data_IF_554348205532
#
_entry.id   IF_554348205532
#
_cell.length_a   1.000
_cell.length_b   1.000
_cell.length_c   1.000
_cell.angle_alpha   90.00
_cell.angle_beta   90.00
_cell.angle_gamma   90.00
#
_symmetry.space_group_name_H-M   'P 1'
#
loop_
_entity.id
_entity.type
_entity.pdbx_description
1 polymer ?
#
# COMPACT_ATOMS: atom_id res chain seq x y z
N UNK A 1 77.64 -15.05 -37.39
CA UNK A 1 77.50 -14.30 -36.88
C UNK A 1 76.24 -15.35 -36.33
N UNK A 2 76.70 -15.67 -35.05
CA UNK A 2 76.07 -15.23 -33.97
C UNK A 2 74.01 -14.74 -33.59
N UNK A 3 74.11 -14.95 -32.56
CA UNK A 3 72.37 -14.78 -32.11
C UNK A 3 72.04 -13.34 -32.22
N UNK A 4 70.53 -13.77 -31.47
CA UNK A 4 69.64 -12.60 -30.78
C UNK A 4 68.52 -13.58 -30.11
N UNK A 5 68.97 -13.24 -28.89
CA UNK A 5 67.93 -13.60 -27.66
C UNK A 5 66.67 -12.88 -27.74
N UNK A 6 65.85 -13.22 -26.73
CA UNK A 6 64.66 -12.55 -26.67
C UNK A 6 64.90 -12.06 -25.04
N UNK A 7 64.60 -11.02 -24.92
CA UNK A 7 64.71 -10.15 -23.55
C UNK A 7 63.74 -10.32 -22.63
N UNK A 8 64.38 -10.21 -21.12
CA UNK A 8 63.23 -10.40 -20.09
C UNK A 8 62.66 -9.36 -19.68
N UNK A 9 61.42 -9.61 -19.05
CA UNK A 9 60.27 -8.80 -18.66
C UNK A 9 60.40 -7.98 -17.83
N UNK A 10 60.41 -6.50 -17.86
CA UNK A 10 60.36 -5.74 -16.84
C UNK A 10 59.29 -5.97 -15.67
N UNK A 11 59.49 -5.51 -14.47
CA UNK A 11 59.17 -5.70 -13.52
C UNK A 11 57.84 -5.05 -13.28
N UNK A 12 56.82 -5.16 -12.74
CA UNK A 12 55.06 -4.62 -12.10
C UNK A 12 55.93 -3.73 -11.33
N UNK A 13 55.49 -2.18 -10.97
CA UNK A 13 54.72 -1.03 -10.04
C UNK A 13 53.99 -2.14 -9.13
N UNK A 14 54.35 -1.84 -7.85
CA UNK A 14 53.48 -2.16 -6.46
C UNK A 14 52.55 -1.44 -6.35
N UNK A 15 51.34 -2.80 -6.20
CA UNK A 15 50.14 -2.20 -5.31
C UNK A 15 50.44 -1.72 -4.31
N UNK A 16 49.36 -0.66 -3.97
CA UNK A 16 49.04 0.43 -2.30
C UNK A 16 47.84 -0.32 -1.81
N UNK A 17 47.73 -0.77 -0.55
CA UNK A 17 46.93 -1.35 0.53
C UNK A 17 45.35 -0.80 -0.15
N UNK A 18 44.20 -1.88 -0.34
CA UNK A 18 42.85 -0.98 -0.54
C UNK A 18 42.36 -1.62 0.74
N UNK A 19 41.65 0.26 1.18
CA UNK A 19 40.90 0.22 2.61
C UNK A 19 39.45 -0.69 2.53
N UNK A 20 39.47 -1.60 3.46
CA UNK A 20 38.47 -2.70 3.83
C UNK A 20 36.83 -1.53 3.38
N UNK A 21 36.30 -2.15 2.37
CA UNK A 21 34.75 -1.86 2.25
C UNK A 21 33.81 -3.16 2.64
N UNK A 22 33.57 -2.75 3.69
CA UNK A 22 32.46 -3.84 3.91
C UNK A 22 31.46 -4.42 2.89
N UNK A 23 31.60 -5.11 1.69
CA UNK A 23 30.52 -5.56 0.52
C UNK A 23 29.95 -6.73 0.60
N UNK A 24 28.45 -6.76 0.99
CA UNK A 24 28.06 -8.07 1.27
C UNK A 24 26.91 -8.06 -0.04
N UNK A 25 27.33 -8.78 -1.39
CA UNK A 25 26.79 -9.19 -2.20
C UNK A 25 27.31 -9.96 -3.63
N UNK A 26 27.86 -11.36 -2.49
CA UNK A 26 28.19 -12.26 -3.56
C UNK A 26 27.93 -13.67 -2.38
N UNK A 27 27.00 -14.33 -2.79
CA UNK A 27 27.18 -15.49 -2.14
C UNK A 27 27.80 -16.38 -3.52
N UNK A 28 28.80 -17.18 -2.74
CA UNK A 28 29.58 -17.98 -3.69
C UNK A 28 28.71 -19.26 -4.69
N UNK A 29 28.69 -19.51 -5.83
CA UNK A 29 28.73 -20.50 -5.74
C UNK A 29 29.80 -21.51 -5.80
N UNK A 30 29.53 -22.32 -4.58
CA UNK A 30 30.29 -23.53 -3.71
C UNK A 30 28.96 -23.65 -2.75
N UNK A 31 29.29 -24.94 -1.84
CA UNK A 31 28.62 -26.12 -1.64
C UNK A 31 27.90 -25.61 -0.25
N UNK A 32 26.32 -26.06 -0.09
CA UNK A 32 25.62 -25.59 0.74
C UNK A 32 26.55 -24.61 2.02
N UNK A 33 26.55 -23.77 2.47
CA UNK A 33 26.65 -23.31 3.86
C UNK A 33 25.47 -23.39 4.58
N UNK A 34 25.09 -24.23 5.39
CA UNK A 34 24.46 -24.24 6.09
C UNK A 34 23.88 -23.05 7.27
N UNK A 35 22.72 -22.94 7.37
CA UNK A 35 21.81 -22.14 8.04
C UNK A 35 22.73 -20.93 8.79
N UNK A 36 22.89 -19.47 8.37
CA UNK A 36 23.47 -18.40 9.71
C UNK A 36 22.74 -19.02 11.10
N UNK A 37 23.60 -19.19 12.27
CA UNK A 37 22.84 -19.28 13.46
C UNK A 37 22.90 -17.94 13.54
N UNK A 38 21.96 -17.36 14.63
CA UNK A 38 21.59 -16.79 15.57
C UNK A 38 22.67 -16.05 16.10
N UNK A 39 23.08 -14.58 16.48
CA UNK A 39 23.83 -14.16 17.52
C UNK A 39 23.74 -13.35 18.14
N UNK A 40 24.53 -13.20 19.18
CA UNK A 40 23.96 -12.65 20.42
C UNK A 40 23.21 -10.77 20.38
N UNK A 41 22.35 -10.65 20.99
CA UNK A 41 21.25 -9.70 20.27
C UNK A 41 21.83 -8.50 19.87
N UNK A 42 22.71 -8.07 21.02
CA UNK A 42 23.36 -6.58 21.25
C UNK A 42 24.44 -6.50 20.68
N UNK A 43 24.84 -7.36 19.51
CA UNK A 43 25.44 -7.46 18.88
C UNK A 43 24.86 -7.65 16.99
N UNK A 44 23.99 -7.44 16.96
CA UNK A 44 22.81 -7.17 16.07
C UNK A 44 21.80 -5.61 16.00
N UNK A 45 21.42 -5.71 17.71
CA UNK A 45 20.62 -4.60 17.96
C UNK A 45 21.81 -4.09 18.58
N UNK A 46 22.47 -2.38 18.17
CA UNK A 46 23.48 -2.28 19.31
C UNK A 46 22.97 -0.93 19.73
N UNK A 47 23.67 -0.37 20.87
CA UNK A 47 23.64 0.86 21.09
C UNK A 47 22.62 2.26 20.31
N UNK A 48 23.66 1.97 19.41
CA UNK A 48 23.31 3.02 18.36
C UNK A 48 21.98 2.86 17.71
N UNK A 49 20.79 1.86 17.97
CA UNK A 49 19.74 1.32 16.85
C UNK A 49 18.74 2.49 17.39
N UNK A 50 18.13 3.15 16.59
CA UNK A 50 16.94 3.74 16.78
C UNK A 50 15.50 2.97 16.46
N UNK A 51 15.03 3.02 17.89
CA UNK A 51 14.22 1.99 18.19
C UNK A 51 13.02 2.28 18.00
N UNK A 52 11.47 1.99 16.97
CA UNK A 52 10.58 1.94 17.37
C UNK A 52 9.44 1.17 18.08
N UNK A 53 8.66 1.44 18.66
CA UNK A 53 7.89 0.09 19.35
C UNK A 53 6.37 0.30 18.46
N UNK A 54 5.57 -0.52 17.84
CA UNK A 54 4.87 -0.91 17.88
C UNK A 54 4.52 -2.42 17.51
N UNK A 55 3.90 -2.74 16.17
CA UNK A 55 3.42 -3.99 15.91
C UNK A 55 4.27 -5.01 16.04
N UNK A 56 5.08 -4.07 15.14
CA UNK A 56 6.21 -4.88 15.12
C UNK A 56 7.90 -3.97 15.98
N UNK A 57 8.43 -4.04 17.03
CA UNK A 57 9.68 -3.16 16.84
C UNK A 57 10.23 -3.12 15.92
N UNK A 58 10.64 -1.45 15.69
CA UNK A 58 11.84 -1.97 13.87
C UNK A 58 12.87 -0.70 14.71
N UNK A 59 13.68 -1.24 14.48
CA UNK A 59 15.49 -0.65 14.71
C UNK A 59 15.72 -0.39 13.33
N UNK A 60 17.02 1.05 13.12
CA UNK A 60 17.24 2.03 12.31
C UNK A 60 18.48 1.72 13.37
N UNK A 61 19.75 0.97 11.84
CA UNK A 61 20.88 1.42 12.30
C UNK A 61 22.10 1.84 10.94
N UNK A 62 21.89 2.91 11.26
CA UNK A 62 22.47 3.39 9.62
C UNK A 62 21.64 3.51 8.61
N UNK A 63 21.80 2.86 7.37
CA UNK A 63 20.94 2.25 6.70
C UNK A 63 20.37 1.23 6.55
N UNK A 64 20.59 0.15 7.75
CA UNK A 64 20.08 -1.02 7.71
C UNK A 64 19.12 -0.54 8.68
N UNK A 65 17.80 -1.75 8.13
CA UNK A 65 16.53 -1.31 9.04
C UNK A 65 16.44 -2.91 9.45
N UNK A 66 15.85 -3.11 10.66
CA UNK A 66 15.50 -4.53 10.86
C UNK A 66 14.53 -4.43 11.63
N UNK A 67 13.29 -5.49 11.32
CA UNK A 67 12.23 -5.82 12.19
C UNK A 67 12.55 -7.04 13.16
N UNK A 68 11.68 -6.65 14.52
CA UNK A 68 11.83 -7.34 15.28
C UNK A 68 10.67 -7.84 15.98
N UNK A 69 9.90 -9.03 15.09
CA UNK A 69 8.84 -9.64 15.27
C UNK A 69 8.19 -10.26 16.58
N UNK A 70 7.58 -10.36 17.13
CA UNK A 70 6.88 -10.42 18.06
C UNK A 70 6.48 -12.26 17.79
N UNK A 71 6.62 -13.21 18.47
CA UNK A 71 5.76 -14.67 18.41
C UNK A 71 4.89 -14.79 18.31
N UNK A 72 4.31 -13.91 18.92
CA UNK A 72 2.57 -13.76 18.95
C UNK A 72 2.01 -13.11 17.59
N UNK A 73 2.82 -12.48 17.12
CA UNK A 73 2.54 -11.33 15.53
C UNK A 73 2.98 -12.63 14.13
N UNK A 74 3.66 -13.97 14.90
CA UNK A 74 3.94 -14.95 13.68
C UNK A 74 3.06 -15.64 13.06
N UNK A 75 2.45 -15.85 12.10
CA UNK A 75 1.46 -16.82 11.36
C UNK A 75 -0.02 -15.83 11.64
N UNK A 76 -0.27 -14.88 11.92
CA UNK A 76 -1.11 -13.47 11.64
C UNK A 76 -0.52 -13.06 10.25
N UNK A 77 -2.29 -13.07 9.74
CA UNK A 77 -2.35 -12.18 8.28
C UNK A 77 -2.36 -10.63 8.44
N UNK A 78 -1.60 -10.21 7.62
CA UNK A 78 -1.59 -8.89 7.53
C UNK A 78 -2.10 -8.51 5.57
N UNK A 79 -3.12 -7.05 5.72
CA UNK A 79 -2.62 -6.33 4.45
C UNK A 79 -1.78 -5.43 4.40
N UNK A 80 -0.85 -6.18 3.07
CA UNK A 80 0.12 -4.84 2.49
C UNK A 80 -0.37 -4.27 1.81
N UNK A 81 -0.61 -2.63 1.92
CA UNK A 81 -0.80 -1.74 0.83
C UNK A 81 0.17 -1.01 0.37
N UNK A 82 0.21 -0.68 -0.66
CA UNK A 82 1.33 -0.07 -1.46
C UNK A 82 1.28 1.00 -2.23
N UNK A 83 1.91 2.54 -1.72
CA UNK A 83 1.54 3.79 -2.87
C UNK A 83 2.75 4.08 -2.79
N UNK A 84 2.93 5.35 -4.05
CA UNK A 84 3.61 5.91 -3.89
C UNK A 84 3.09 7.27 -3.54
N UNK A 85 4.29 7.63 -2.43
CA UNK A 85 4.15 8.93 -2.05
C UNK A 85 4.20 10.18 -2.63
N UNK A 86 6.17 10.21 -3.63
CA UNK A 86 6.27 10.71 -4.44
C UNK A 86 6.15 10.00 -6.19
N UNK A 87 6.13 10.68 -6.96
CA UNK A 87 6.61 10.01 -8.39
C UNK A 87 6.91 11.20 -9.23
N UNK A 88 7.68 10.51 -9.95
CA UNK A 88 8.48 11.91 -11.00
C UNK A 88 7.74 11.80 -11.89
N UNK A 89 7.86 13.33 -13.02
CA UNK A 89 7.03 13.70 -13.82
C UNK A 89 6.40 12.72 -14.60
N UNK A 90 5.07 12.49 -15.23
CA UNK A 90 4.47 11.31 -16.14
C UNK A 90 4.45 10.45 -15.34
N UNK A 91 4.79 9.70 -14.06
CA UNK A 91 4.95 8.46 -13.59
C UNK A 91 2.89 8.35 -12.80
N UNK A 92 1.99 9.81 -12.91
CA UNK A 92 0.90 9.24 -11.47
C UNK A 92 1.21 10.52 -10.64
N UNK A 93 0.45 10.32 -9.72
CA UNK A 93 0.36 11.38 -8.37
C UNK A 93 0.68 10.73 -7.34
N UNK A 94 1.51 11.31 -6.36
CA UNK A 94 1.53 11.03 -4.65
C UNK A 94 -0.12 10.89 -4.26
N UNK A 95 0.14 9.87 -3.59
CA UNK A 95 -0.78 9.12 -2.45
C UNK A 95 -1.63 8.22 -3.35
N UNK A 96 -1.13 7.91 -4.47
CA UNK A 96 -1.85 7.22 -5.70
C UNK A 96 -1.27 5.33 -5.20
N UNK A 97 -2.03 4.25 -5.25
CA UNK A 97 -1.84 2.86 -5.03
C UNK A 97 -1.18 2.27 -6.41
N UNK A 98 0.16 2.02 -5.61
CA UNK A 98 1.34 0.94 -6.93
C UNK A 98 1.22 -0.16 -6.73
N UNK A 99 -0.02 -0.77 -6.46
CA UNK A 99 -0.03 -2.20 -7.36
C UNK A 99 -1.89 -3.10 -6.30
N UNK A 100 -1.88 -3.94 -6.69
CA UNK A 100 -3.14 -4.49 -5.68
C UNK A 100 -2.76 -4.92 -4.31
N UNK A 101 -3.73 -4.46 -3.62
CA UNK A 101 -3.32 -5.14 -1.92
C UNK A 101 -3.00 -6.85 -1.51
N UNK A 102 -2.11 -6.98 -0.98
CA UNK A 102 -1.79 -8.38 -0.81
C UNK A 102 -2.25 -8.90 0.71
N UNK A 103 -2.48 -10.18 1.07
CA UNK A 103 -2.32 -10.58 2.18
C UNK A 103 -0.98 -11.60 2.42
N UNK A 104 -0.32 -10.63 3.30
CA UNK A 104 0.89 -11.26 3.71
C UNK A 104 0.66 -12.38 5.11
N UNK A 105 1.68 -13.26 5.31
CA UNK A 105 2.19 -14.00 6.49
C UNK A 105 3.33 -13.99 6.55
N UNK A 106 4.12 -13.64 7.72
CA UNK A 106 5.16 -13.92 8.46
C UNK A 106 5.14 -15.28 8.89
N UNK A 107 5.91 -16.16 8.42
CA UNK A 107 6.27 -17.32 9.08
C UNK A 107 7.58 -18.19 9.55
N UNK A 108 8.03 -18.27 10.61
CA UNK A 108 8.85 -18.69 11.10
C UNK A 108 8.99 -20.26 11.20
N UNK A 109 10.58 -20.66 10.19
CA UNK A 109 11.34 -21.79 10.14
C UNK A 109 12.46 -22.24 10.48
N UNK A 110 12.77 -22.79 11.56
CA UNK A 110 14.20 -22.82 12.39
C UNK A 110 14.71 -21.21 12.53
N UNK A 111 15.68 -21.04 12.06
CA UNK A 111 16.58 -19.71 12.03
C UNK A 111 16.41 -18.88 10.80
N UNK A 112 15.25 -19.12 10.19
CA UNK A 112 14.49 -18.37 9.14
C UNK A 112 13.08 -17.71 9.12
N UNK A 113 12.62 -16.53 9.00
CA UNK A 113 11.11 -16.14 9.03
C UNK A 113 11.44 -16.39 7.17
N UNK A 114 10.46 -16.40 6.87
CA UNK A 114 9.38 -16.05 5.39
C UNK A 114 8.32 -15.23 5.65
N UNK A 115 8.54 -14.79 4.48
CA UNK A 115 6.98 -13.51 3.82
C UNK A 115 6.55 -14.42 2.80
N UNK A 116 5.64 -14.82 3.34
CA UNK A 116 4.30 -15.15 2.51
C UNK A 116 3.14 -14.42 1.51
N UNK A 117 2.53 -14.72 0.71
CA UNK A 117 1.19 -13.97 0.02
C UNK A 117 0.28 -15.63 0.31
N UNK A 118 -0.66 -15.25 1.02
CA UNK A 118 -1.98 -15.72 1.04
C UNK A 118 -3.36 -15.18 0.02
N UNK A 119 -3.34 -16.36 -0.42
CA UNK A 119 -4.88 -15.86 -1.26
C UNK A 119 -6.12 -16.10 -1.14
N UNK A 120 -7.49 -15.22 -1.38
CA UNK A 120 -8.87 -16.12 -0.97
C UNK A 120 -9.68 -16.07 -1.78
N UNK A 121 -9.09 -16.21 -3.22
CA UNK A 121 -10.06 -16.38 -4.16
C UNK A 121 -10.80 -17.85 -4.20
N UNK A 122 -9.82 -18.92 -4.03
CA UNK A 122 -10.57 -20.35 -3.99
C UNK A 122 -10.45 -20.73 -2.05
N UNK A 123 -11.36 -21.16 -1.59
CA UNK A 123 -11.94 -21.11 0.09
C UNK A 123 -12.77 -22.83 -0.06
N UNK A 124 -12.86 -22.89 1.48
CA UNK A 124 -13.70 -24.06 2.15
C UNK A 124 -13.54 -23.87 3.42
N UNK A 125 -14.48 -24.49 4.02
CA UNK A 125 -14.32 -24.63 5.62
C UNK A 125 -13.58 -25.36 6.47
N UNK A 126 -12.37 -24.78 7.10
CA UNK A 126 -11.75 -25.02 7.73
C UNK A 126 -12.14 -26.43 8.15
N UNK A 127 -13.10 -26.29 9.00
CA UNK A 127 -13.89 -28.03 9.78
C UNK A 127 -14.05 -29.21 8.85
N UNK A 128 -14.03 -28.82 7.87
CA UNK A 128 -14.34 -29.92 6.54
C UNK A 128 -13.38 -30.22 5.66
N UNK A 129 -13.34 -31.78 5.57
CA UNK A 129 -12.10 -32.49 4.82
C UNK A 129 -11.74 -32.04 3.69
N UNK A 130 -12.12 -31.42 2.77
CA UNK A 130 -12.15 -30.83 1.21
C UNK A 130 -11.41 -29.75 1.50
N UNK A 131 -11.34 -28.90 2.49
CA UNK A 131 -10.26 -27.69 3.35
C UNK A 131 -8.56 -28.04 3.03
N UNK A 132 -8.53 -29.57 2.91
CA UNK A 132 -7.05 -30.09 2.58
C UNK A 132 -6.67 -30.25 1.06
N UNK A 133 -7.70 -30.48 0.52
CA UNK A 133 -7.58 -30.46 -0.07
C UNK A 133 -7.36 -28.94 -1.29
N UNK A 134 -8.21 -28.19 -0.56
CA UNK A 134 -7.48 -26.78 -1.29
C UNK A 134 -6.52 -26.27 -0.99
N UNK A 135 -6.05 -26.89 0.39
CA UNK A 135 -4.91 -25.68 1.21
C UNK A 135 -3.68 -26.53 0.30
N UNK A 136 -3.53 -27.66 -0.14
CA UNK A 136 -2.52 -28.91 -1.28
C UNK A 136 -2.68 -27.94 -2.39
N UNK A 137 -3.73 -27.57 -2.92
CA UNK A 137 -3.93 -27.39 -4.31
C UNK A 137 -3.88 -25.59 -4.40
N UNK A 138 -3.09 -25.06 -3.32
CA UNK A 138 -3.18 -23.65 -3.62
C UNK A 138 -2.03 -23.47 -1.93
N UNK A 139 -0.63 -23.59 -2.66
CA UNK A 139 0.25 -23.14 -1.84
C UNK A 139 0.50 -21.88 -1.95
N UNK A 140 0.58 -21.19 -0.55
CA UNK A 140 0.98 -19.60 -0.29
C UNK A 140 2.38 -19.60 -0.50
N UNK A 141 2.59 -18.52 -1.61
CA UNK A 141 4.24 -18.17 -2.03
C UNK A 141 5.04 -17.84 -1.18
N UNK A 142 6.06 -17.91 -0.73
CA UNK A 142 6.98 -17.34 -0.33
C UNK A 142 7.75 -16.18 -1.32
N UNK A 143 7.69 -14.81 -0.77
CA UNK A 143 7.80 -13.53 -1.62
C UNK A 143 9.00 -13.34 -1.35
N UNK A 144 10.02 -13.67 0.30
CA UNK A 144 10.80 -13.08 0.49
C UNK A 144 11.00 -14.00 1.49
N UNK A 145 12.35 -14.72 2.46
CA UNK A 145 13.40 -15.05 3.20
C UNK A 145 14.34 -14.44 4.14
N UNK A 146 14.24 -14.33 5.31
CA UNK A 146 14.95 -14.22 5.86
C UNK A 146 15.97 -14.68 7.38
N UNK A 147 17.59 -14.52 7.37
CA UNK A 147 18.07 -15.48 8.72
C UNK A 147 16.98 -14.67 9.93
N UNK A 148 17.45 -15.55 10.81
CA UNK A 148 16.74 -15.06 11.81
C UNK A 148 18.34 -14.31 12.47
N UNK A 149 18.27 -12.66 12.77
CA UNK A 149 19.98 -12.53 12.87
C UNK A 149 19.98 -12.35 14.15
N UNK A 150 19.17 -12.36 15.39
CA UNK A 150 19.28 -12.33 16.82
C UNK A 150 17.85 -13.01 17.38
N UNK A 151 17.78 -13.22 18.35
CA UNK A 151 16.14 -13.63 19.12
C UNK A 151 16.46 -12.36 19.86
N UNK A 152 15.42 -11.55 20.16
CA UNK A 152 14.76 -10.71 21.28
C UNK A 152 13.79 -11.41 22.15
N UNK A 153 14.05 -10.98 23.28
CA UNK A 153 12.92 -10.47 24.26
C UNK A 153 11.58 -12.18 23.89
N UNK A 154 10.72 -12.88 24.49
CA UNK A 154 10.17 -13.93 24.38
C UNK A 154 10.63 -14.78 22.67
N UNK A 155 12.00 -15.12 22.47
CA UNK A 155 11.96 -15.22 21.43
C UNK A 155 11.18 -14.50 20.04
N UNK A 156 11.31 -13.47 20.14
CA UNK A 156 11.38 -12.22 18.99
C UNK A 156 12.22 -12.27 17.96
N UNK A 157 12.02 -12.74 16.67
CA UNK A 157 12.73 -12.73 15.47
C UNK A 157 13.42 -11.37 14.97
N UNK A 158 14.36 -11.25 15.11
CA UNK A 158 14.87 -9.95 14.71
C UNK A 158 15.46 -10.19 12.78
N UNK A 159 15.22 -9.55 11.75
CA UNK A 159 15.29 -9.87 10.81
C UNK A 159 15.48 -8.72 9.94
N UNK A 160 16.39 -8.55 9.12
CA UNK A 160 17.49 -7.35 8.23
C UNK A 160 16.18 -7.68 6.85
N UNK A 161 15.36 -6.23 7.15
CA UNK A 161 14.34 -6.35 5.69
C UNK A 161 14.91 -4.68 4.78
N UNK A 162 15.87 -4.73 5.35
CA UNK A 162 16.96 -3.13 4.10
C UNK A 162 16.58 -3.77 2.87
N UNK A 163 16.76 -4.60 2.30
CA UNK A 163 16.59 -5.17 0.95
C UNK A 163 15.18 -5.37 0.42
N UNK A 164 14.31 -5.54 1.38
CA UNK A 164 12.91 -5.66 1.24
C UNK A 164 12.21 -4.45 0.61
N UNK A 165 12.84 -3.45 1.01
CA UNK A 165 12.40 -1.91 1.12
C UNK A 165 13.39 -1.36 -0.18
N UNK A 166 14.49 -1.86 -0.59
CA UNK A 166 15.44 -1.23 -1.20
C UNK A 166 15.88 -1.64 -2.44
N UNK A 167 15.67 -2.89 -2.58
CA UNK A 167 14.99 -3.63 -4.22
C UNK A 167 13.72 -4.94 -3.65
N UNK A 168 12.58 -4.19 -3.77
CA UNK A 168 11.15 -5.37 -3.14
C UNK A 168 11.58 -6.42 -4.47
N UNK A 169 10.82 -7.39 -4.08
CA UNK A 169 9.95 -8.54 -5.00
C UNK A 169 9.05 -7.55 -5.47
N UNK A 170 9.16 -8.87 -6.77
CA UNK A 170 7.93 -7.66 -7.92
C UNK A 170 6.23 -7.54 -7.00
N UNK A 171 6.28 -8.58 -6.17
CA UNK A 171 5.14 -8.43 -5.65
C UNK A 171 4.69 -7.09 -4.30
N UNK A 172 6.05 -6.49 -4.00
CA UNK A 172 6.17 -5.33 -3.26
C UNK A 172 6.49 -4.46 -4.03
N UNK A 173 6.80 -4.27 -5.11
CA UNK A 173 7.09 -3.16 -6.09
C UNK A 173 5.61 -2.70 -6.70
N UNK A 174 6.19 -1.59 -7.30
CA UNK A 174 4.89 -1.02 -8.11
C UNK A 174 4.30 -1.45 -9.20
N UNK A 175 4.11 -2.84 -9.60
CA UNK A 175 3.64 -3.56 -10.01
C UNK A 175 4.52 -3.55 -11.84
N UNK A 176 3.83 -3.56 -12.74
CA UNK A 176 4.47 -3.55 -13.85
C UNK A 176 4.85 -2.05 -14.57
N UNK A 177 4.83 -1.20 -13.99
CA UNK A 177 5.00 0.26 -14.47
C UNK A 177 6.95 0.19 -14.51
N UNK A 178 7.41 -0.55 -14.25
CA UNK A 178 8.93 -0.62 -14.29
C UNK A 178 9.55 -2.18 -15.09
N UNK A 179 10.31 -1.91 -15.71
CA UNK A 179 10.55 -2.69 -16.54
C UNK A 179 12.27 -3.56 -16.39
N UNK A 180 12.61 -2.65 -15.25
CA UNK A 180 13.56 -2.79 -14.62
C UNK A 180 13.60 -3.11 -13.01
N UNK A 181 14.52 -3.94 -12.10
CA UNK A 181 14.90 -4.21 -10.81
C UNK A 181 14.96 -2.50 -10.66
N UNK A 182 14.81 -1.65 -9.18
CA UNK A 182 15.65 -0.97 -8.54
C UNK A 182 16.87 -0.69 -8.26
N UNK A 183 17.93 -0.29 -8.60
CA UNK A 183 19.23 0.12 -8.16
C UNK A 183 19.36 0.23 -7.09
N UNK A 184 19.65 -1.13 -6.12
CA UNK A 184 20.07 -1.12 -4.76
C UNK A 184 20.83 0.04 -4.23
N UNK A 185 22.06 0.57 -4.92
CA UNK A 185 22.50 1.55 -4.61
C UNK A 185 22.70 3.01 -4.43
N UNK A 186 21.43 2.89 -5.26
CA UNK A 186 20.73 4.47 -5.42
C UNK A 186 19.26 4.39 -4.73
N UNK A 187 18.88 3.31 -4.39
CA UNK A 187 17.71 3.36 -3.44
C UNK A 187 17.94 2.93 -1.77
N UNK A 188 17.11 3.45 -0.94
CA UNK A 188 17.06 3.77 0.48
C UNK A 188 16.20 3.90 0.99
N UNK A 189 16.04 3.50 2.27
CA UNK A 189 15.00 3.66 3.10
C UNK A 189 14.65 5.11 3.52
N UNK A 190 13.80 5.81 3.68
CA UNK A 190 13.93 7.31 4.22
C UNK A 190 12.68 7.38 5.25
N UNK A 191 11.71 6.57 5.49
CA UNK A 191 10.99 6.37 7.21
C UNK A 191 10.74 5.01 7.59
N UNK A 192 10.54 4.98 8.78
CA UNK A 192 9.99 3.96 9.01
C UNK A 192 9.32 4.30 10.27
N UNK A 193 7.73 3.95 10.66
CA UNK A 193 7.10 3.66 11.55
C UNK A 193 6.72 3.08 12.03
N UNK A 194 6.31 2.90 13.68
CA UNK A 194 5.52 1.35 14.18
C UNK A 194 4.61 2.12 15.09
N UNK A 195 3.20 1.92 14.49
CA UNK A 195 2.22 1.61 15.77
C UNK A 195 0.98 0.52 15.72
N UNK A 196 0.66 0.36 16.75
CA UNK A 196 -0.02 -1.11 17.25
C UNK A 196 -0.48 -1.97 16.25
N UNK A 197 -1.22 -1.25 15.27
CA UNK A 197 -2.14 -2.04 13.95
C UNK A 197 -1.39 -2.22 13.14
N UNK A 198 0.00 -1.29 12.49
CA UNK A 198 0.44 -1.75 11.17
C UNK A 198 1.94 -0.98 11.61
N UNK A 199 2.69 -1.35 10.72
CA UNK A 199 4.07 -0.95 10.35
C UNK A 199 4.35 -0.54 8.68
N UNK A 200 4.73 0.90 8.51
CA UNK A 200 4.84 2.38 7.63
C UNK A 200 6.46 2.11 7.51
N UNK A 201 6.88 1.65 6.11
CA UNK A 201 7.97 2.10 5.65
C UNK A 201 7.94 2.83 4.42
N UNK A 202 8.97 3.71 4.51
CA UNK A 202 9.06 4.60 2.77
C UNK A 202 10.55 4.40 2.57
N UNK A 203 10.44 4.37 0.96
CA UNK A 203 11.89 4.19 0.46
C UNK A 203 11.88 4.66 -0.62
N UNK A 204 13.11 5.38 -1.12
CA UNK A 204 13.29 5.89 -2.50
C UNK A 204 13.42 4.64 -3.08
N UNK A 205 13.17 4.74 -4.11
CA UNK A 205 13.42 2.92 -5.10
C UNK A 205 13.75 4.44 -6.73
N UNK A 206 15.55 3.71 -6.88
CA UNK A 206 15.47 4.35 -8.43
C UNK A 206 15.87 3.40 -9.23
N UNK A 207 14.89 3.50 -9.94
CA UNK A 207 14.95 2.49 -11.64
C UNK A 207 15.84 2.46 -12.87
N UNK A 208 16.99 1.96 -13.28
CA UNK A 208 17.73 2.22 -14.22
C UNK A 208 16.68 2.12 -15.61
N UNK A 209 17.31 3.56 -16.56
CA UNK A 209 16.36 3.15 -17.93
C UNK A 209 16.09 2.01 -18.11
N UNK A 210 15.30 1.37 -18.96
CA UNK A 210 15.07 0.01 -19.43
C UNK A 210 16.24 -0.05 -21.13
N UNK A 211 16.81 -1.45 -20.94
CA UNK A 211 17.61 -1.47 -22.11
C UNK A 211 16.97 -0.84 -23.28
N UNK A 212 16.91 -0.71 -24.36
CA UNK A 212 16.42 -0.36 -26.02
C UNK A 212 16.15 -1.36 -26.23
N UNK A 213 14.48 -2.26 -26.73
CA UNK A 213 14.34 -2.61 -27.31
C UNK A 213 14.16 -2.64 -28.62
N UNK A 214 14.45 -3.53 -29.65
CA UNK A 214 13.59 -3.50 -30.82
C UNK A 214 12.66 -2.99 -31.37
N UNK A 215 11.82 -3.07 -30.52
CA UNK A 215 10.65 -2.48 -30.60
C UNK A 215 10.55 -0.56 -30.03
N UNK A 216 11.69 -0.44 -29.94
CA UNK A 216 11.71 1.01 -29.26
C UNK A 216 12.06 1.90 -30.89
N UNK A 217 12.16 1.26 -32.10
CA UNK A 217 12.76 2.03 -33.61
C UNK A 217 10.70 2.16 -34.03
N UNK A 218 9.97 2.57 -32.86
CA UNK A 218 8.72 3.04 -33.16
C UNK A 218 8.61 4.19 -32.56
N UNK A 219 8.64 5.55 -33.48
CA UNK A 219 9.07 6.69 -32.71
C UNK A 219 7.75 6.91 -31.32
N UNK A 220 7.92 7.74 -30.65
CA UNK A 220 7.36 8.05 -29.29
C UNK A 220 6.28 8.02 -29.53
N UNK A 221 5.02 7.71 -29.00
CA UNK A 221 3.76 8.45 -29.00
C UNK A 221 3.89 9.66 -28.77
N UNK A 222 3.36 11.02 -29.09
CA UNK A 222 3.18 11.83 -28.75
C UNK A 222 2.26 12.43 -27.08
N UNK A 223 1.15 11.12 -27.03
CA UNK A 223 0.20 10.54 -26.19
C UNK A 223 0.91 9.45 -24.75
N UNK A 224 1.94 8.47 -25.07
CA UNK A 224 2.43 8.26 -23.85
C UNK A 224 3.68 8.61 -23.21
N UNK A 225 3.34 9.21 -21.64
CA UNK A 225 4.22 9.43 -20.98
C UNK A 225 5.63 8.19 -21.32
N UNK A 226 6.29 8.64 -21.24
CA UNK A 226 7.62 8.04 -21.43
C UNK A 226 8.95 8.99 -20.58
N UNK A 227 9.10 8.10 -19.76
CA UNK A 227 10.66 8.39 -18.81
C UNK A 227 11.19 7.98 -19.75
N UNK A 228 11.95 9.40 -20.13
CA UNK A 228 13.36 9.45 -20.59
C UNK A 228 14.44 9.22 -19.22
N UNK A 229 15.20 7.90 -19.59
CA UNK A 229 16.19 7.74 -18.29
C UNK A 229 16.06 6.95 -17.47
N UNK A 230 16.62 7.17 -15.68
CA UNK A 230 16.47 6.63 -14.58
C UNK A 230 15.51 7.40 -14.18
N UNK A 231 14.24 6.74 -13.29
CA UNK A 231 13.50 7.86 -12.88
C UNK A 231 13.58 7.04 -10.95
N UNK A 232 13.16 8.04 -10.06
CA UNK A 232 12.97 7.77 -8.71
C UNK A 232 11.85 8.22 -8.39
N UNK A 233 11.14 7.08 -7.38
CA UNK A 233 10.01 7.14 -6.81
C UNK A 233 9.82 7.11 -5.11
N UNK A 234 9.46 7.78 -4.65
CA UNK A 234 8.91 7.54 -2.97
C UNK A 234 7.94 6.69 -2.84
N UNK A 235 8.26 5.28 -2.64
CA UNK A 235 7.39 4.35 -2.48
C UNK A 235 6.96 3.76 -0.73
N UNK A 236 5.52 4.14 -0.53
CA UNK A 236 5.30 3.84 0.61
C UNK A 236 4.36 2.44 0.57
N UNK A 237 5.20 1.48 2.15
CA UNK A 237 4.13 0.62 2.55
C UNK A 237 3.69 0.44 3.56
N UNK A 238 2.48 0.42 3.67
CA UNK A 238 1.41 0.14 5.16
C UNK A 238 1.44 -1.34 5.20
N UNK A 239 2.17 -2.35 5.97
CA UNK A 239 1.81 -3.72 6.72
C UNK A 239 0.52 -3.25 8.07
N UNK A 240 -0.64 -3.40 7.20
CA UNK A 240 -1.69 -3.58 8.52
C UNK A 240 -2.24 -4.40 9.02
N UNK A 241 -2.20 -4.93 10.61
CA UNK A 241 -3.03 -6.08 10.65
C UNK A 241 -4.47 -6.06 10.43
N UNK A 242 -5.00 -7.67 9.82
CA UNK A 242 -6.17 -7.65 9.69
C UNK A 242 -7.09 -7.88 10.35
N UNK A 243 -8.76 -7.71 11.05
CA UNK A 243 -8.84 -7.67 11.97
C UNK A 243 -9.29 -9.05 12.76
N UNK A 244 -8.53 -9.59 13.81
CA UNK A 244 -8.69 -10.60 14.31
C UNK A 244 -9.87 -11.68 14.10
N UNK A 245 -10.88 -10.86 14.55
CA UNK A 245 -12.22 -11.42 14.15
C UNK A 245 -13.14 -11.31 13.16
N UNK A 246 -12.72 -11.63 11.87
CA UNK A 246 -13.60 -11.45 10.60
C UNK A 246 -15.22 -11.44 10.90
N UNK A 247 -15.02 -9.36 10.03
CA UNK A 247 -16.52 -9.15 9.77
C UNK A 247 -17.00 -10.44 8.97
N UNK A 248 -18.59 -10.73 9.41
CA UNK A 248 -20.04 -11.33 9.19
C UNK A 248 -19.53 -11.22 7.25
N UNK A 249 -19.25 -11.55 6.36
CA UNK A 249 -20.03 -11.13 4.94
C UNK A 249 -21.22 -11.48 4.12
N UNK A 250 -21.58 -10.10 3.74
CA UNK A 250 -23.05 -10.11 2.89
C UNK A 250 -22.58 -10.62 1.92
N UNK A 251 -23.53 -11.77 1.33
CA UNK A 251 -24.08 -12.07 0.06
C UNK A 251 -24.17 -10.75 -0.67
N UNK A 252 -23.51 -10.80 -2.04
CA UNK A 252 -23.88 -9.66 -3.06
C UNK A 252 -25.44 -10.11 -3.76
N UNK A 253 -26.21 -9.20 -4.12
CA UNK A 253 -27.29 -8.75 -4.95
C UNK A 253 -27.23 -8.30 -6.14
N UNK A 254 -27.44 -8.73 -6.95
CA UNK A 254 -27.07 -8.32 -8.62
C UNK A 254 -27.78 -6.74 -8.81
N UNK A 255 -28.86 -6.78 -7.70
CA UNK A 255 -29.91 -5.39 -8.32
C UNK A 255 -29.39 -4.23 -7.29
N UNK A 256 -28.53 -4.30 -6.72
CA UNK A 256 -27.69 -3.21 -5.82
C UNK A 256 -26.27 -3.31 -6.28
N UNK A 257 -26.11 -1.85 -6.61
CA UNK A 257 -24.51 -1.56 -7.51
C UNK A 257 -23.30 -1.62 -6.08
N UNK A 258 -22.95 -2.56 -5.15
CA UNK A 258 -21.85 -2.66 -4.47
C UNK A 258 -20.68 -3.22 -5.41
N UNK A 259 -19.68 -2.60 -5.01
CA UNK A 259 -18.38 -3.57 -5.18
C UNK A 259 -18.73 -5.04 -4.40
N UNK A 260 -17.57 -5.47 -5.10
CA UNK A 260 -18.02 -6.90 -4.48
C UNK A 260 -16.68 -8.03 -4.49
N UNK A 261 -16.06 -8.72 -3.45
CA UNK A 261 -15.20 -9.59 -3.68
C UNK A 261 -16.41 -11.59 -4.34
N UNK A 262 -15.04 -11.85 -5.02
CA UNK A 262 -15.73 -12.66 -5.77
C UNK A 262 -14.90 -14.05 -4.57
N UNK A 263 -15.49 -15.56 -4.23
CA UNK A 263 -15.12 -16.58 -3.96
C UNK A 263 -15.12 -17.97 -4.26
N UNK A 264 -14.11 -18.62 -5.14
CA UNK A 264 -14.65 -20.26 -5.06
C UNK A 264 -14.81 -21.44 -4.18
N UNK A 265 -16.05 -21.57 -3.32
CA UNK A 265 -16.08 -22.03 -2.27
C UNK A 265 -16.52 -23.82 -2.58
N UNK A 266 -15.55 -24.49 -2.24
CA UNK A 266 -15.71 -25.61 -2.25
C UNK A 266 -15.97 -26.85 -1.02
N UNK A 267 -16.57 -25.62 0.05
CA UNK A 267 -16.66 -26.17 1.34
C UNK A 267 -18.41 -26.51 1.28
N UNK A 268 -19.21 -26.74 0.32
CA UNK A 268 -20.17 -26.48 0.09
C UNK A 268 -21.02 -27.51 -0.72
N UNK A 269 -23.22 -28.03 -0.23
CA UNK A 269 -23.18 -29.11 -0.64
C UNK A 269 -23.42 -29.41 -1.79
N UNK A 270 -23.36 -28.99 -2.64
CA UNK A 270 -23.62 -28.45 -4.43
C UNK A 270 -22.52 -29.82 -4.86
N UNK A 271 -23.19 -30.23 -5.57
CA UNK A 271 -22.03 -31.01 -6.60
C UNK A 271 -21.55 -30.59 -7.37
N UNK A 272 -20.89 -29.28 -7.09
CA UNK A 272 -19.62 -28.22 -8.28
C UNK A 272 -19.25 -27.13 -7.15
N UNK A 273 -17.86 -26.91 -7.65
CA UNK A 273 -17.53 -25.92 -6.65
C UNK A 273 -18.58 -24.03 -7.29
N UNK A 274 -18.86 -23.75 -6.23
CA UNK A 274 -19.73 -22.93 -6.16
C UNK A 274 -18.93 -21.06 -6.05
N UNK A 275 -19.27 -20.41 -7.08
CA UNK A 275 -19.09 -18.90 -7.05
C UNK A 275 -19.76 -18.03 -6.06
N UNK A 276 -19.30 -17.25 -5.13
CA UNK A 276 -20.06 -16.85 -4.44
C UNK A 276 -19.36 -15.01 -4.22
N UNK A 277 -20.16 -14.50 -4.35
CA UNK A 277 -19.89 -12.90 -3.85
C UNK A 277 -19.93 -12.40 -3.01
N UNK A 278 -19.65 -11.57 -2.45
CA UNK A 278 -19.72 -10.76 -1.09
C UNK A 278 -19.69 -9.39 -1.57
N UNK A 279 -20.72 -8.36 -0.89
CA UNK A 279 -20.22 -6.93 -0.74
C UNK A 279 -19.35 -6.51 -0.22
N UNK A 280 -18.36 -5.37 -0.57
CA UNK A 280 -17.28 -4.73 0.07
C UNK A 280 -18.18 -3.55 0.78
N UNK A 281 -18.17 -3.54 2.21
CA UNK A 281 -18.80 -2.65 2.62
C UNK A 281 -17.89 -1.92 4.78
N UNK A 282 -18.05 -1.13 4.88
CA UNK A 282 -17.82 -0.82 6.18
C UNK A 282 -18.52 -1.77 7.58
N UNK A 283 -17.59 -2.22 8.58
CA UNK A 283 -18.04 -2.78 9.67
C UNK A 283 -18.72 -1.37 10.49
N UNK A 284 -20.05 -1.51 10.59
CA UNK A 284 -20.93 -0.52 11.74
C UNK A 284 -21.52 -1.78 12.83
N UNK A 285 -21.65 -1.50 13.40
CA UNK A 285 -21.53 -1.68 15.02
C UNK A 285 -22.45 -0.70 15.47
N UNK A 286 -23.66 -0.85 16.58
CA UNK A 286 -24.06 -0.10 17.20
C UNK A 286 -23.41 0.05 18.58
N UNK A 287 -23.29 1.24 19.22
CA UNK A 287 -22.55 1.17 20.56
C UNK A 287 -23.67 0.69 21.92
N UNK A 288 -24.74 1.39 21.37
CA UNK A 288 -25.79 0.76 22.07
C UNK A 288 -27.05 -0.53 20.92
N UNK A 289 -26.70 -1.55 21.61
CA UNK A 289 -27.06 -2.40 20.41
C UNK A 289 -29.16 -2.38 20.55
N UNK A 290 -29.37 -1.86 21.52
CA UNK A 290 -30.89 -1.83 22.04
C UNK A 290 -31.36 -0.48 21.56
N UNK A 291 -31.12 0.50 21.31
CA UNK A 291 -31.50 1.72 20.93
C UNK A 291 -31.94 1.84 19.21
N UNK A 292 -32.57 2.89 18.78
CA UNK A 292 -33.27 2.64 17.45
C UNK A 292 -32.33 3.13 16.73
N UNK A 293 -31.64 4.33 17.80
CA UNK A 293 -30.65 5.22 16.71
C UNK A 293 -29.81 5.18 17.68
N UNK A 294 -28.46 5.08 17.17
CA UNK A 294 -27.03 4.98 17.73
C UNK A 294 -26.10 5.33 17.21
N UNK A 295 -24.81 5.78 17.68
CA UNK A 295 -23.55 5.54 17.01
C UNK A 295 -22.92 5.07 16.90
N UNK A 296 -21.92 4.73 16.07
CA UNK A 296 -21.63 3.23 15.59
C UNK A 296 -20.04 3.08 16.56
N UNK A 297 -19.78 1.63 17.57
CA UNK A 297 -18.49 2.06 18.10
C UNK A 297 -17.45 2.62 17.16
N UNK A 298 -17.13 1.81 15.84
CA UNK A 298 -16.05 3.10 14.82
C UNK A 298 -16.81 3.61 13.86
N UNK A 299 -16.77 5.24 14.09
CA UNK A 299 -17.33 5.76 12.80
C UNK A 299 -16.20 5.59 11.76
N UNK A 300 -17.12 6.11 10.60
CA UNK A 300 -15.60 6.52 9.12
C UNK A 300 -15.87 7.39 9.59
N UNK A 301 -14.13 7.89 9.52
CA UNK A 301 -13.46 9.00 8.98
C UNK A 301 -13.33 9.47 8.07
N UNK A 302 -13.56 10.43 7.27
CA UNK A 302 -12.48 11.04 6.15
C UNK A 302 -11.66 12.34 6.63
N UNK A 303 -10.40 12.22 6.23
CA UNK A 303 -9.65 13.18 6.18
C UNK A 303 -9.89 13.79 4.98
N UNK A 304 -9.66 15.53 5.02
CA UNK A 304 -10.06 16.32 3.80
C UNK A 304 -7.77 16.24 3.88
N UNK A 305 -7.52 16.07 2.80
CA UNK A 305 -6.00 16.25 2.11
C UNK A 305 -5.70 17.56 2.69
N UNK A 306 -4.78 18.04 3.39
CA UNK A 306 -3.93 19.49 3.20
C UNK A 306 -3.29 19.76 2.33
N UNK A 307 -3.12 19.19 0.96
CA UNK A 307 -3.07 20.05 -0.20
C UNK A 307 -3.92 20.74 -1.15
N UNK A 308 -5.31 19.82 -0.67
CA UNK A 308 -6.58 20.57 -0.74
C UNK A 308 -6.76 21.98 -0.96
N UNK A 309 -6.91 22.77 -2.03
CA UNK A 309 -7.32 24.38 -2.19
C UNK A 309 -8.42 24.59 -0.80
N UNK A 310 -8.00 25.59 0.15
CA UNK A 310 -8.60 25.96 1.02
C UNK A 310 -10.23 26.57 1.07
N UNK A 311 -10.53 26.59 -0.21
CA UNK A 311 -11.87 27.41 -0.04
C UNK A 311 -12.47 26.20 -0.51
N UNK A 312 -12.03 25.24 -0.91
CA UNK A 312 -13.04 23.59 -1.02
C UNK A 312 -13.01 23.19 -0.51
N UNK A 313 -11.88 23.13 0.83
CA UNK A 313 -12.15 22.16 2.16
C UNK A 313 -13.55 21.99 2.76
N UNK A 314 -14.40 23.28 3.04
CA UNK A 314 -15.19 23.55 3.64
C UNK A 314 -16.76 22.40 2.54
N UNK A 315 -16.64 22.07 1.34
CA UNK A 315 -17.84 22.14 0.28
C UNK A 315 -17.23 20.39 0.08
N UNK A 316 -15.73 19.86 0.36
CA UNK A 316 -15.42 18.11 0.63
C UNK A 316 -16.14 17.86 1.92
N UNK A 317 -15.85 18.81 2.83
CA UNK A 317 -16.30 18.15 4.42
C UNK A 317 -18.05 17.80 4.18
N UNK A 318 -18.74 18.85 3.58
CA UNK A 318 -20.12 18.65 3.65
C UNK A 318 -20.17 17.27 2.75
N UNK A 319 -19.58 17.14 1.43
CA UNK A 319 -19.54 15.91 0.71
C UNK A 319 -19.87 14.76 0.70
N UNK A 320 -18.88 14.85 1.87
CA UNK A 320 -18.45 13.25 3.04
C UNK A 320 -19.81 13.46 3.90
N UNK A 321 -20.39 14.31 4.50
CA UNK A 321 -21.64 14.20 5.77
C UNK A 321 -22.53 13.97 4.73
N UNK A 322 -22.90 14.21 3.39
CA UNK A 322 -23.82 14.53 2.93
C UNK A 322 -24.58 12.79 2.91
N UNK A 323 -24.06 11.79 3.31
CA UNK A 323 -24.50 10.41 3.46
C UNK A 323 -25.12 10.25 5.28
N UNK A 324 -25.05 11.59 5.74
CA UNK A 324 -25.42 10.93 7.66
C UNK A 324 -27.07 11.02 7.50
N UNK A 325 -28.02 11.65 6.87
CA UNK A 325 -29.32 11.29 6.43
C UNK A 325 -29.36 9.90 6.54
N UNK A 326 -28.90 9.37 5.64
CA UNK A 326 -28.80 7.60 4.76
C UNK A 326 -28.63 7.05 6.33
N UNK A 327 -27.92 7.61 6.78
CA UNK A 327 -27.69 6.18 8.11
C UNK A 327 -28.26 6.55 9.49
N UNK A 328 -28.78 7.33 9.32
CA UNK A 328 -29.81 8.15 10.26
C UNK A 328 -30.87 7.48 10.30
N UNK A 329 -31.21 7.69 8.88
CA UNK A 329 -32.12 6.43 8.87
C UNK A 329 -32.09 4.70 8.79
N UNK A 330 -30.95 4.38 9.01
CA UNK A 330 -30.44 2.99 8.86
C UNK A 330 -29.76 2.47 10.36
N UNK A 331 -30.28 3.49 11.26
CA UNK A 331 -30.40 3.37 12.58
C UNK A 331 -28.80 4.02 13.49
N UNK A 332 -28.18 4.97 12.56
CA UNK A 332 -26.90 5.42 13.03
C UNK A 332 -26.53 6.69 12.81
N UNK A 333 -26.63 7.63 13.99
CA UNK A 333 -26.04 8.99 14.01
C UNK A 333 -24.84 8.91 13.96
N UNK A 334 -24.47 10.06 13.72
CA UNK A 334 -22.78 10.29 13.45
C UNK A 334 -22.07 9.12 12.97
N UNK A 335 -22.32 8.52 11.83
CA UNK A 335 -21.75 7.09 11.22
C UNK A 335 -20.56 7.41 10.51
N UNK A 336 -20.43 8.69 9.96
CA UNK A 336 -19.31 9.49 9.07
C UNK A 336 -19.32 10.81 8.81
N UNK A 337 -18.24 11.40 9.42
CA UNK A 337 -17.38 12.30 10.00
C UNK A 337 -16.10 12.97 8.70
N UNK A 338 -16.41 14.38 8.18
CA UNK A 338 -15.18 14.92 7.80
C UNK A 338 -14.32 15.57 8.91
N UNK A 339 -12.72 15.76 8.65
CA UNK A 339 -12.12 15.47 9.65
C UNK A 339 -11.11 16.47 8.97
N UNK A 340 -10.17 17.59 9.31
CA UNK A 340 -9.22 17.92 9.47
C UNK A 340 -8.28 17.07 9.90
N UNK A 341 -6.75 16.68 9.17
CA UNK A 341 -5.71 15.89 9.89
C UNK A 341 -5.27 16.50 10.86
N UNK A 342 -4.12 15.67 11.48
CA UNK A 342 -3.68 16.66 12.63
C UNK A 342 -2.46 17.12 11.79
N UNK A 343 -2.47 18.57 12.79
CA UNK A 343 -0.81 19.38 12.16
C UNK A 343 0.26 18.85 12.18
N UNK A 344 1.66 18.91 11.60
CA UNK A 344 2.52 18.58 12.18
C UNK A 344 3.77 18.75 13.37
N UNK A 345 2.70 19.76 14.25
CA UNK A 345 2.83 19.71 15.49
C UNK A 345 1.86 18.48 16.86
N UNK A 346 0.88 18.73 16.32
CA UNK A 346 0.34 17.48 16.87
C UNK A 346 0.73 15.91 16.73
N UNK A 347 0.74 15.56 15.52
CA UNK A 347 1.20 14.16 15.30
C UNK A 347 2.15 14.28 13.58
N UNK A 348 3.64 14.45 14.12
CA UNK A 348 4.38 14.12 13.19
C UNK A 348 4.61 13.75 12.28
N UNK A 349 4.24 12.22 12.80
CA UNK A 349 4.40 10.79 12.45
C UNK A 349 2.87 10.72 11.18
N UNK A 350 1.81 11.25 11.48
CA UNK A 350 0.87 11.25 10.56
C UNK A 350 0.90 11.55 9.66
N UNK A 351 0.40 10.39 8.14
CA UNK A 351 0.79 10.65 6.58
C UNK A 351 -0.39 10.16 5.99
N UNK A 352 -1.12 10.56 4.88
CA UNK A 352 -2.43 10.37 4.45
C UNK A 352 -2.26 8.74 4.05
N UNK A 353 -1.06 8.31 3.46
CA UNK A 353 -0.52 6.96 2.74
C UNK A 353 -1.28 5.51 4.14
N UNK A 354 -0.85 5.84 5.56
CA UNK A 354 -1.47 5.05 6.35
C UNK A 354 -1.84 4.58 5.87
N UNK A 355 -2.59 3.63 6.09
CA UNK A 355 -3.58 2.65 5.83
C UNK A 355 -4.80 2.48 6.87
N UNK A 356 -4.53 3.17 7.90
CA UNK A 356 -5.42 3.68 9.12
C UNK A 356 -6.16 4.70 9.02
N UNK A 357 -5.92 5.29 7.66
CA UNK A 357 -6.56 6.35 7.30
C UNK A 357 -7.03 6.58 6.05
N UNK A 358 -8.22 7.15 5.89
CA UNK A 358 -9.58 7.13 4.53
C UNK A 358 -9.00 8.95 4.67
N UNK A 359 -8.60 9.23 3.16
CA UNK A 359 -8.78 10.43 2.89
C UNK A 359 -9.02 10.59 1.62
N UNK A 360 -9.91 12.26 1.40
CA UNK A 360 -10.50 12.74 0.11
C UNK A 360 -8.58 13.26 -0.12
N UNK A 361 -8.35 12.68 -1.25
CA UNK A 361 -6.90 13.28 -2.08
C UNK A 361 -7.03 14.15 -3.08
N UNK A 362 -6.35 15.30 -2.98
CA UNK A 362 -6.07 16.36 -4.23
C UNK A 362 -5.05 16.55 -5.24
N UNK A 363 -5.57 16.04 -6.06
CA UNK A 363 -4.23 15.26 -7.21
C UNK A 363 -3.96 16.74 -8.28
N UNK A 364 -3.16 16.94 -8.44
CA UNK A 364 -2.38 18.43 -9.77
C UNK A 364 -2.75 18.04 -10.78
N UNK A 365 -3.69 17.48 -11.52
CA UNK A 365 -4.08 16.25 -12.44
C UNK A 365 -4.95 17.08 -13.63
N UNK A 366 -4.78 16.61 -14.75
CA UNK A 366 -5.53 17.61 -15.87
C UNK A 366 -6.53 16.27 -16.52
N UNK A 367 -6.94 15.35 -15.42
CA UNK A 367 -7.52 14.16 -15.45
C UNK A 367 -9.07 14.79 -15.49
N UNK A 368 -10.18 14.57 -16.22
CA UNK A 368 -11.52 14.94 -16.10
C UNK A 368 -12.46 13.93 -15.26
N UNK A 369 -11.93 13.73 -14.08
CA UNK A 369 -12.66 12.72 -13.35
C UNK A 369 -12.15 12.91 -11.70
N UNK A 370 -12.82 11.54 -11.35
CA UNK A 370 -12.71 11.44 -9.99
C UNK A 370 -12.80 9.66 -9.66
N UNK A 371 -12.38 9.31 -8.53
CA UNK A 371 -12.09 8.04 -7.91
C UNK A 371 -12.28 7.16 -6.78
N UNK A 372 -13.53 6.80 -6.27
CA UNK A 372 -13.57 6.41 -4.76
C UNK A 372 -13.34 4.72 -4.57
N UNK A 373 -11.68 4.40 -4.66
CA UNK A 373 -11.25 3.13 -4.60
C UNK A 373 -11.65 2.80 -2.65
N UNK A 374 -11.45 1.58 -2.25
CA UNK A 374 -11.20 0.98 -1.11
C UNK A 374 -10.34 -0.27 -1.25
N UNK A 375 -9.84 0.05 0.10
CA UNK A 375 -8.86 -1.08 0.90
C UNK A 375 -9.54 -1.84 1.22
N UNK A 376 -10.04 -3.87 1.31
CA UNK A 376 -10.94 -4.04 2.18
C UNK A 376 -10.30 -5.56 2.71
N UNK A 377 -10.50 -6.19 3.47
CA UNK A 377 -10.29 -7.56 3.98
C UNK A 377 -10.62 -8.53 2.70
N UNK A 378 -9.95 -9.07 2.13
CA UNK A 378 -10.16 -9.90 1.34
C UNK A 378 -11.14 -11.14 1.44
N UNK A 379 -11.26 -11.53 2.96
CA UNK A 379 -11.97 -12.68 3.34
C UNK A 379 -13.40 -12.53 3.60
N UNK A 380 -13.66 -11.24 3.79
CA UNK A 380 -14.90 -10.59 4.21
C UNK A 380 -15.82 -9.60 3.75
N UNK A 381 -15.27 -9.28 2.85
CA UNK A 381 -15.14 -7.39 1.78
C UNK A 381 -15.15 -6.39 3.44
N UNK A 382 -14.75 -6.58 4.22
CA UNK A 382 -14.73 -5.18 5.36
C UNK A 382 -13.65 -4.23 4.73
N UNK A 383 -14.41 -3.11 4.52
CA UNK A 383 -13.74 -2.36 4.15
C UNK A 383 -12.74 -1.10 5.60
N UNK A 384 -11.15 -1.57 4.89
CA UNK A 384 -10.50 -0.75 6.39
C UNK A 384 -10.32 0.73 6.35
N UNK A 385 -9.98 1.27 5.09
CA UNK A 385 -9.99 2.68 4.51
C UNK A 385 -10.47 2.92 3.26
N UNK A 386 -10.12 4.29 3.02
CA UNK A 386 -10.59 4.49 1.24
C UNK A 386 -9.86 5.81 0.64
N UNK A 387 -9.09 5.83 0.32
CA UNK A 387 -8.57 7.08 -0.57
C UNK A 387 -8.90 7.38 -1.69
N UNK A 388 -10.49 8.41 -1.77
CA UNK A 388 -10.70 9.33 -3.09
C UNK A 388 -10.12 10.13 -3.34
N UNK A 389 -9.88 9.71 -4.57
CA UNK A 389 -8.88 10.44 -6.12
C UNK A 389 -10.15 11.28 -6.44
N UNK A 390 -9.32 12.95 -5.76
CA UNK A 390 -9.82 14.23 -6.53
C UNK A 390 -8.99 14.48 -7.56
N UNK A 391 -9.13 14.63 -8.86
CA UNK A 391 -8.55 14.93 -9.49
C UNK A 391 -8.88 16.57 -10.10
N UNK A 392 -8.04 17.64 -9.93
CA UNK A 392 -8.54 19.29 -10.23
C UNK A 392 -9.09 19.44 -10.66
N UNK A 393 -8.58 18.65 -12.81
CA UNK A 393 -9.35 19.12 -13.62
C UNK A 393 -11.19 18.35 -13.60
N UNK A 394 -11.30 17.44 -12.62
CA UNK A 394 -12.81 17.30 -12.14
C UNK A 394 -13.64 18.85 -11.94
N UNK A 395 -13.12 19.51 -12.01
CA UNK A 395 -13.76 21.19 -12.05
C UNK A 395 -14.43 21.94 -13.43
N UNK A 396 -13.45 21.59 -14.47
CA UNK A 396 -13.62 21.18 -15.73
C UNK A 396 -14.84 20.73 -16.56
N UNK A 397 -14.61 19.13 -15.75
CA UNK A 397 -16.03 18.37 -16.35
C UNK A 397 -17.04 18.72 -15.93
N UNK A 398 -16.85 19.32 -14.50
CA UNK A 398 -18.57 20.11 -13.78
C UNK A 398 -18.72 21.02 -14.32
N UNK A 399 -17.90 22.12 -14.69
CA UNK A 399 -18.67 23.27 -15.11
C UNK A 399 -19.58 23.12 -16.57
N UNK A 400 -18.60 21.96 -17.26
CA UNK A 400 -19.05 21.25 -18.55
C UNK A 400 -20.46 21.35 -18.62
N UNK A 401 -20.59 20.32 -17.84
CA UNK A 401 -21.46 19.07 -17.38
C UNK A 401 -22.91 20.18 -16.78
N UNK A 402 -22.81 21.13 -16.12
CA UNK A 402 -23.50 21.91 -14.89
C UNK A 402 -24.14 22.91 -16.16
N UNK A 403 -23.14 23.66 -17.19
CA UNK A 403 -23.91 24.73 -18.01
C UNK A 403 -24.51 24.08 -18.99
N UNK A 404 -23.92 22.71 -19.56
CA UNK A 404 -24.71 22.13 -20.73
C UNK A 404 -26.37 21.65 -20.19
N UNK A 405 -26.30 21.26 -18.78
CA UNK A 405 -27.65 20.40 -18.26
C UNK A 405 -28.91 21.79 -17.67
N UNK A 406 -28.00 22.59 -16.78
CA UNK A 406 -28.83 23.39 -15.92
C UNK A 406 -28.61 25.22 -16.40
N UNK A 407 -27.66 25.12 -17.50
CA UNK A 407 -27.23 26.58 -17.69
C UNK A 407 -28.18 27.55 -18.17
N UNK A 408 -29.25 26.76 -18.43
CA UNK A 408 -30.49 27.66 -19.13
C UNK A 408 -31.80 28.09 -17.90
N UNK A 409 -30.90 27.58 -16.69
CA UNK A 409 -32.24 27.55 -15.29
C UNK A 409 -31.26 28.55 -14.02
N UNK A 410 -30.21 28.24 -14.59
CA UNK A 410 -29.07 28.75 -13.39
C UNK A 410 -28.38 30.28 -13.92
N UNK A 411 -28.30 31.01 -14.06
CA UNK A 411 -27.67 32.54 -14.33
C UNK A 411 -26.35 32.37 -13.71
N UNK A 412 -25.55 31.80 -12.45
CA UNK A 412 -24.25 31.60 -12.35
C UNK A 412 -23.42 30.64 -13.20
N UNK A 413 -24.36 30.08 -13.99
CA UNK A 413 -23.52 29.01 -14.70
C UNK A 413 -23.07 29.73 -16.17
N UNK A 414 -23.57 30.74 -16.39
CA UNK A 414 -23.63 31.43 -18.08
C UNK A 414 -22.10 32.59 -17.13
N UNK A 415 -21.84 32.66 -16.41
CA UNK A 415 -20.85 33.50 -15.56
C UNK A 415 -19.44 33.05 -15.91
N UNK A 416 -18.27 33.47 -16.45
CA UNK A 416 -16.97 32.91 -16.36
C UNK A 416 -15.78 33.86 -15.75
N UNK A 417 -14.96 32.93 -15.06
CA UNK A 417 -15.37 31.98 -14.57
C UNK A 417 -16.78 31.74 -13.88
N UNK A 418 -17.24 30.21 -13.50
CA UNK A 418 -18.23 30.24 -12.65
C UNK A 418 -18.07 30.71 -11.18
N UNK A 419 -18.70 31.05 -10.67
CA UNK A 419 -18.68 31.50 -8.95
C UNK A 419 -18.18 30.34 -7.90
N UNK A 420 -17.19 30.64 -7.03
CA UNK A 420 -16.54 29.75 -6.69
C UNK A 420 -17.65 28.87 -5.62
N UNK A 421 -18.82 29.82 -4.80
CA UNK A 421 -20.20 28.92 -4.12
C UNK A 421 -20.67 28.12 -5.49
N UNK A 422 -20.89 28.41 -6.57
CA UNK A 422 -21.51 27.11 -7.47
C UNK A 422 -20.24 26.46 -7.85
N UNK A 423 -18.89 26.54 -8.20
CA UNK A 423 -18.26 25.34 -7.98
C UNK A 423 -17.87 24.32 -7.19
N UNK A 424 -17.65 25.12 -6.09
CA UNK A 424 -17.84 24.55 -4.83
C UNK A 424 -18.78 23.45 -4.43
N UNK A 425 -20.06 23.94 -4.72
CA UNK A 425 -21.55 22.50 -4.46
C UNK A 425 -21.38 21.73 -5.92
N UNK A 426 -20.49 21.82 -7.08
CA UNK A 426 -20.56 20.91 -7.44
C UNK A 426 -19.16 19.89 -7.36
N UNK A 427 -18.67 20.48 -6.97
CA UNK A 427 -17.05 19.62 -5.81
C UNK A 427 -18.23 18.82 -4.93
N UNK A 428 -18.91 19.44 -3.98
CA UNK A 428 -19.16 18.59 -3.08
C UNK A 428 -20.47 17.40 -3.36
N UNK A 429 -20.84 17.53 -4.65
CA UNK A 429 -21.44 16.85 -5.42
C UNK A 429 -20.71 15.43 -5.49
N UNK A 430 -19.96 15.63 -6.23
CA UNK A 430 -18.35 14.50 -6.76
C UNK A 430 -18.40 13.84 -5.17
N UNK A 431 -17.60 15.01 -4.45
CA UNK A 431 -17.74 14.37 -3.10
C UNK A 431 -18.70 13.12 -2.19
N UNK A 432 -19.69 13.56 -2.22
CA UNK A 432 -20.65 12.72 -1.83
C UNK A 432 -21.32 11.66 -2.82
N UNK A 433 -20.61 11.54 -4.00
CA UNK A 433 -20.42 10.91 -5.46
C UNK A 433 -19.65 9.72 -5.03
N UNK A 434 -18.45 10.07 -4.94
CA UNK A 434 -17.36 9.38 -4.65
C UNK A 434 -17.73 8.15 -3.06
N UNK A 435 -17.56 8.85 -2.27
CA UNK A 435 -17.78 8.53 -0.91
C UNK A 435 -18.99 7.52 -1.46
N UNK A 436 -20.32 8.03 -1.89
CA UNK A 436 -20.87 6.41 -1.97
C UNK A 436 -20.76 5.48 -2.62
N UNK A 437 -19.66 5.09 -3.50
CA UNK A 437 -19.07 4.42 -4.03
C UNK A 437 -18.19 3.88 -2.72
N UNK A 438 -17.57 4.38 -1.97
CA UNK A 438 -17.04 3.71 -0.84
C UNK A 438 -17.52 3.48 0.40
N UNK A 439 -19.08 3.13 0.64
CA UNK A 439 -19.80 2.84 1.65
C UNK A 439 -20.29 1.45 1.77
#
# INVERSE_FOLDING_TARGET
>A
MRPETPGQPRPHPAEAPAAQQGDTAQRPTGPQAGEPRPRPYNRVITSDAKTREGLFKTHRIGSRLYFEIPRSELGKEMLLVTRAARVPVNLGYGGQQMGPSRVLRWERREHRVLLRTVEYVTVADSTTPIYQAVRNSNNDVVVAGFNVEAYGPDSAAVIDVTRLYTAPPPELGPGTRFRTQPDANRSFIERVLAFPENVEVEATLTYPAPPPTAAQAQAPSPFAPTVSGTASLLMHWSMVKLPERPMMPRLADKRIGFFSIQQLDYGRPEQRAQQRRYIVRWRLEKKDPTAAVSEPVKPIVYYVDPATPDWLKPFIKRGIEAWQPAFEAAGFRRAIVAADPPTPEQDPDWAPEDARHSVVRWFPSTIENATGPNVHDPRTGEILESDIYMYHNIMNLQRSWYFTQVGHLDLRARMWPVPDSLMGRLVEFVVAHEVGHTL
#
